data_IF_124292259973
#
_entry.id   IF_124292259973
#
_cell.length_a   1.000
_cell.length_b   1.000
_cell.length_c   1.000
_cell.angle_alpha   90.00
_cell.angle_beta   90.00
_cell.angle_gamma   90.00
#
_symmetry.space_group_name_H-M   'P 1'
#
loop_
_entity.id
_entity.type
_entity.pdbx_description
1 polymer ?
#
# COMPACT_ATOMS: atom_id res chain seq x y z
N UNK A 1 4.98 -15.76 15.25
CA UNK A 1 6.62 -16.60 15.32
C UNK A 1 6.73 -17.86 14.62
N UNK A 2 6.02 -18.56 15.55
CA UNK A 2 6.03 -19.76 15.30
C UNK A 2 5.82 -20.59 14.36
N UNK A 3 5.39 -19.97 13.03
CA UNK A 3 4.91 -20.25 12.00
C UNK A 3 6.23 -19.98 10.78
N UNK A 4 6.56 -18.93 11.11
CA UNK A 4 8.22 -18.56 10.49
C UNK A 4 9.53 -19.48 11.08
N UNK A 5 9.63 -19.65 12.73
CA UNK A 5 10.24 -20.99 13.00
C UNK A 5 10.20 -22.57 12.49
N UNK A 6 9.00 -22.42 12.19
CA UNK A 6 8.65 -24.09 11.46
C UNK A 6 9.15 -24.14 9.70
N UNK A 7 9.05 -22.98 9.44
CA UNK A 7 9.51 -22.30 7.55
C UNK A 7 11.10 -22.15 7.39
N UNK A 8 12.12 -22.30 8.30
CA UNK A 8 13.28 -22.23 8.36
C UNK A 8 13.94 -23.20 9.16
N UNK A 9 13.36 -24.17 9.26
CA UNK A 9 13.98 -25.60 10.27
C UNK A 9 15.70 -25.68 10.19
N UNK A 10 16.12 -25.18 9.33
CA UNK A 10 17.49 -25.76 8.64
C UNK A 10 18.43 -24.45 9.16
N UNK A 11 18.31 -22.96 9.69
CA UNK A 11 18.35 -21.64 10.12
C UNK A 11 18.45 -21.60 11.68
N UNK A 12 20.12 -21.72 12.15
CA UNK A 12 20.15 -21.07 13.21
C UNK A 12 19.57 -18.86 13.24
N UNK A 13 18.46 -19.09 14.04
CA UNK A 13 16.96 -17.82 14.14
C UNK A 13 17.56 -17.29 15.33
N UNK A 14 18.26 -15.57 14.98
CA UNK A 14 18.86 -14.71 15.47
C UNK A 14 17.40 -13.60 15.54
N UNK A 15 16.64 -13.09 16.73
CA UNK A 15 15.94 -11.99 16.89
C UNK A 15 16.08 -10.71 17.16
N UNK A 16 16.70 -9.70 16.66
CA UNK A 16 16.69 -8.59 17.13
C UNK A 16 15.73 -7.59 17.92
N UNK A 17 15.12 -8.09 19.04
CA UNK A 17 14.30 -7.56 19.61
C UNK A 17 14.12 -8.18 21.26
N UNK A 18 14.59 -7.28 22.02
CA UNK A 18 15.10 -7.86 23.93
C UNK A 18 13.01 -8.06 24.37
N UNK A 19 12.28 -7.50 23.76
CA UNK A 19 10.87 -7.67 24.23
C UNK A 19 10.18 -8.93 23.93
N UNK A 20 9.94 -10.43 24.45
CA UNK A 20 9.16 -11.02 22.84
C UNK A 20 7.81 -10.84 22.80
N UNK A 21 6.91 -9.76 23.59
CA UNK A 21 5.54 -9.52 23.58
C UNK A 21 5.72 -8.59 22.04
N UNK A 22 6.94 -7.76 21.86
CA UNK A 22 6.83 -7.21 20.44
C UNK A 22 7.59 -8.12 19.05
N UNK A 23 7.36 -9.13 19.53
CA UNK A 23 7.83 -10.30 18.62
C UNK A 23 6.20 -11.06 17.64
N UNK A 24 6.13 -9.68 17.16
CA UNK A 24 4.55 -9.83 16.01
C UNK A 24 5.17 -9.42 15.00
N UNK A 25 4.49 -10.04 13.85
CA UNK A 25 4.33 -9.57 12.60
C UNK A 25 3.72 -8.01 12.07
N UNK A 26 4.74 -7.40 10.99
CA UNK A 26 5.44 -8.03 10.25
C UNK A 26 6.93 -8.23 10.50
N UNK A 27 7.60 -9.26 9.74
CA UNK A 27 8.59 -9.38 9.98
C UNK A 27 9.90 -9.10 8.60
N UNK A 28 10.82 -8.17 8.69
CA UNK A 28 12.13 -7.90 8.17
C UNK A 28 12.93 -9.47 8.45
N UNK A 29 13.51 -9.94 7.14
CA UNK A 29 14.19 -11.39 7.44
C UNK A 29 15.46 -10.75 7.03
N UNK A 30 16.61 -10.95 7.87
CA UNK A 30 17.94 -10.17 6.95
C UNK A 30 18.65 -12.06 7.00
N UNK A 31 19.06 -12.57 5.50
CA UNK A 31 20.09 -13.36 5.28
C UNK A 31 21.51 -13.37 5.31
N UNK A 32 22.18 -14.30 6.23
CA UNK A 32 23.56 -13.84 6.39
C UNK A 32 24.28 -15.08 5.71
N UNK A 33 25.51 -14.19 5.29
CA UNK A 33 26.47 -15.66 4.49
C UNK A 33 26.60 -16.44 5.89
N UNK A 34 26.58 -17.76 4.79
CA UNK A 34 26.66 -19.16 5.64
C UNK A 34 28.01 -18.95 5.72
N UNK A 35 28.78 -18.88 6.84
CA UNK A 35 29.91 -19.72 7.81
C UNK A 35 30.44 -21.06 7.91
N UNK A 36 30.58 -21.73 7.26
CA UNK A 36 31.05 -23.50 7.92
C UNK A 36 29.73 -24.13 7.73
N UNK A 37 29.07 -23.99 6.75
CA UNK A 37 27.55 -24.56 6.60
C UNK A 37 26.67 -24.27 7.32
N UNK A 38 26.62 -23.35 8.33
CA UNK A 38 25.41 -23.23 9.43
C UNK A 38 24.97 -21.63 8.44
N UNK A 39 23.92 -22.17 8.11
CA UNK A 39 22.47 -21.02 7.44
C UNK A 39 21.84 -19.87 8.70
N UNK A 40 22.48 -18.96 8.66
CA UNK A 40 21.85 -18.12 9.77
C UNK A 40 20.82 -16.90 9.05
N UNK A 41 20.35 -16.60 10.02
CA UNK A 41 19.12 -15.17 9.82
C UNK A 41 18.80 -14.80 10.85
N UNK A 42 18.53 -13.36 11.01
CA UNK A 42 18.37 -12.55 11.53
C UNK A 42 16.68 -11.89 11.14
N UNK A 43 16.02 -12.05 12.53
CA UNK A 43 14.59 -11.55 12.19
C UNK A 43 14.37 -10.33 13.12
N UNK A 44 13.79 -9.17 12.28
CA UNK A 44 13.78 -7.80 12.98
C UNK A 44 12.14 -7.34 12.47
N UNK A 45 11.17 -7.67 13.89
CA UNK A 45 9.80 -7.36 13.89
C UNK A 45 10.05 -6.06 13.27
N UNK A 46 8.77 -5.56 12.28
CA UNK A 46 8.37 -4.37 12.29
C UNK A 46 7.29 -3.68 12.33
N UNK A 47 7.38 -2.32 12.85
CA UNK A 47 5.87 -1.98 13.27
C UNK A 47 5.46 -0.91 11.67
N UNK A 48 3.84 -1.71 11.41
CA UNK A 48 4.30 -0.58 9.97
C UNK A 48 3.22 0.81 10.74
N UNK A 49 4.19 1.69 9.74
CA UNK A 49 3.28 3.18 10.29
C UNK A 49 1.92 3.13 9.81
N UNK A 50 1.29 4.10 11.40
CA UNK A 50 0.14 4.15 10.94
C UNK A 50 -0.52 4.52 9.69
N UNK A 51 -1.69 4.30 9.17
CA UNK A 51 -2.09 5.33 7.69
C UNK A 51 -2.75 6.24 7.93
N UNK A 52 -3.31 6.14 9.19
CA UNK A 52 -4.38 6.81 9.55
C UNK A 52 -5.50 6.61 10.68
N UNK A 53 -6.44 7.61 11.22
CA UNK A 53 -7.74 7.08 12.66
C UNK A 53 -8.56 5.93 12.13
N UNK A 54 -8.88 5.74 10.71
CA UNK A 54 -9.68 4.85 10.63
C UNK A 54 -9.63 3.48 10.47
N UNK A 55 -10.36 2.59 10.89
CA UNK A 55 -10.48 0.78 10.80
C UNK A 55 -10.30 0.41 9.32
N UNK A 56 -11.02 1.10 8.37
CA UNK A 56 -10.57 0.87 7.15
C UNK A 56 -9.17 0.79 5.92
N UNK A 57 -8.78 1.97 6.40
CA UNK A 57 -7.41 2.26 6.60
C UNK A 57 -6.05 0.72 7.10
N UNK A 58 -6.26 0.26 8.11
CA UNK A 58 -5.83 -0.75 8.22
C UNK A 58 -5.27 -1.90 7.24
N UNK A 59 -4.49 -2.25 7.05
CA UNK A 59 -3.76 -3.27 5.50
C UNK A 59 -4.11 -4.62 6.19
N UNK A 60 -4.92 -5.15 4.70
CA UNK A 60 -5.32 -6.37 4.73
C UNK A 60 -3.98 -7.40 4.61
N UNK A 61 -4.32 -8.14 5.83
CA UNK A 61 -3.11 -9.66 6.00
C UNK A 61 -3.22 -11.07 5.37
N UNK A 62 -2.57 -11.38 4.81
CA UNK A 62 -2.42 -12.45 4.19
C UNK A 62 -2.58 -13.79 6.03
N UNK A 63 -3.53 -14.67 5.52
CA UNK A 63 -3.77 -15.09 6.63
C UNK A 63 -3.16 -16.61 6.51
N UNK A 64 -2.93 -17.07 5.41
CA UNK A 64 -2.35 -18.33 4.94
C UNK A 64 -1.19 -18.99 5.65
N UNK A 65 -0.83 -19.59 6.05
CA UNK A 65 0.03 -20.35 6.81
C UNK A 65 1.10 -21.18 6.00
N UNK A 66 1.99 -20.93 5.21
CA UNK A 66 2.78 -21.70 4.15
C UNK A 66 3.27 -22.36 3.98
N UNK A 67 3.83 -23.73 4.03
CA UNK A 67 4.34 -24.63 4.38
C UNK A 67 5.85 -24.19 3.62
N UNK A 68 7.16 -24.74 4.41
CA UNK A 68 8.53 -24.48 4.83
C UNK A 68 8.59 -24.65 2.80
N UNK A 69 7.93 -25.63 2.10
CA UNK A 69 8.91 -25.80 0.66
C UNK A 69 7.77 -23.89 0.00
N UNK A 70 6.90 -23.65 0.29
CA UNK A 70 6.03 -22.48 -0.43
C UNK A 70 7.03 -21.41 0.32
N UNK A 71 7.48 -21.13 1.58
CA UNK A 71 8.27 -20.40 2.17
C UNK A 71 9.75 -20.08 1.52
N UNK A 72 10.52 -20.98 0.75
CA UNK A 72 11.77 -21.27 0.18
C UNK A 72 11.22 -20.66 -1.43
N UNK A 73 9.59 -21.28 -1.72
CA UNK A 73 9.58 -20.46 -2.97
C UNK A 73 9.09 -19.15 -3.16
N UNK A 74 8.44 -18.94 -2.16
CA UNK A 74 7.75 -17.19 -1.86
C UNK A 74 9.95 -16.39 -1.90
N UNK A 75 10.53 -16.93 -1.20
CA UNK A 75 11.65 -16.16 -0.90
C UNK A 75 12.79 -16.57 -2.10
N UNK A 76 12.51 -17.26 -2.60
CA UNK A 76 13.12 -17.27 -4.26
C UNK A 76 12.55 -16.63 -5.10
N UNK A 77 11.66 -16.42 -5.13
CA UNK A 77 10.81 -15.33 -6.10
C UNK A 77 10.97 -14.07 -5.51
N UNK A 78 11.27 -13.44 -4.76
CA UNK A 78 11.81 -12.00 -3.97
C UNK A 78 13.24 -11.95 -4.65
N UNK A 79 13.82 -12.62 -4.97
CA UNK A 79 15.29 -12.55 -4.91
C UNK A 79 15.05 -12.42 -6.48
N UNK A 80 16.39 -11.52 -7.07
CA UNK A 80 17.01 -11.67 -8.27
C UNK A 80 17.31 -12.68 -9.01
N UNK A 81 17.11 -13.06 -10.24
CA UNK A 81 17.24 -14.07 -10.85
C UNK A 81 15.90 -15.50 -11.47
N UNK A 82 15.84 -16.18 -11.70
CA UNK A 82 15.05 -17.39 -12.22
C UNK A 82 14.35 -17.92 -10.98
N UNK A 83 13.01 -18.13 -10.84
CA UNK A 83 12.62 -19.30 -10.00
C UNK A 83 11.48 -20.04 -10.64
N UNK A 84 11.80 -20.87 -10.08
CA UNK A 84 11.02 -22.21 -11.54
C UNK A 84 10.39 -23.04 -9.68
N UNK A 85 9.04 -22.65 -9.93
CA UNK A 85 8.04 -23.63 -9.20
C UNK A 85 7.86 -24.74 -9.51
N UNK A 86 7.71 -26.21 -9.01
CA UNK A 86 6.80 -27.21 -9.44
C UNK A 86 5.99 -28.03 -8.00
N UNK A 87 4.72 -27.90 -8.83
CA UNK A 87 3.57 -28.10 -7.92
C UNK A 87 2.46 -28.82 -7.93
N UNK A 88 2.30 -30.13 -7.79
CA UNK A 88 0.88 -30.70 -8.12
C UNK A 88 -0.30 -29.87 -8.55
N UNK A 89 -1.15 -30.73 -8.53
CA UNK A 89 -2.51 -29.73 -8.65
C UNK A 89 -3.06 -29.82 -6.96
N UNK A 90 -3.69 -28.62 -6.68
CA UNK A 90 -3.91 -28.28 -5.22
C UNK A 90 -3.01 -27.90 -4.30
N UNK A 91 -1.55 -27.63 -4.86
CA UNK A 91 -0.78 -27.66 -3.78
C UNK A 91 -0.48 -25.98 -3.29
N UNK A 92 -1.45 -24.98 -3.85
CA UNK A 92 -1.64 -23.65 -3.47
C UNK A 92 -0.83 -23.07 -4.24
N UNK A 93 -0.34 -22.96 -5.36
CA UNK A 93 0.52 -22.47 -6.56
C UNK A 93 0.09 -20.89 -6.40
N UNK A 94 -1.30 -20.83 -6.70
CA UNK A 94 -1.80 -19.25 -6.86
C UNK A 94 -1.54 -18.66 -5.40
N UNK A 95 -1.72 -19.06 -4.36
CA UNK A 95 -1.38 -18.43 -3.20
C UNK A 95 0.20 -17.80 -3.04
N UNK A 96 1.10 -18.95 -3.23
CA UNK A 96 2.12 -18.30 -3.93
C UNK A 96 2.79 -17.09 -4.25
N UNK A 97 2.35 -17.22 -5.78
CA UNK A 97 2.41 -16.62 -6.59
C UNK A 97 1.83 -15.12 -6.48
N UNK A 98 0.79 -15.11 -5.48
CA UNK A 98 -0.15 -14.09 -4.86
C UNK A 98 0.97 -13.17 -3.91
N UNK A 99 1.33 -14.41 -3.35
CA UNK A 99 2.31 -13.79 -1.73
C UNK A 99 3.86 -13.23 -2.40
N UNK A 100 4.23 -13.47 -3.75
CA UNK A 100 5.63 -12.99 -4.18
C UNK A 100 4.86 -11.72 -4.97
N UNK A 101 4.04 -11.62 -5.34
CA UNK A 101 3.28 -10.29 -6.03
C UNK A 101 3.51 -9.22 -5.13
N UNK A 102 2.91 -10.01 -3.60
CA UNK A 102 2.51 -8.43 -2.67
C UNK A 102 3.63 -8.23 -2.31
N UNK A 103 4.68 -9.11 -2.09
CA UNK A 103 6.04 -9.07 -1.23
C UNK A 103 6.50 -7.63 -1.91
N UNK A 104 6.53 -7.98 -3.63
CA UNK A 104 7.41 -7.42 -4.14
C UNK A 104 7.50 -5.92 -4.43
N UNK A 105 5.74 -5.44 -4.54
CA UNK A 105 4.77 -4.77 -4.39
C UNK A 105 5.15 -3.35 -3.67
N UNK A 106 5.67 -4.10 -2.07
CA UNK A 106 5.79 -3.58 -0.90
C UNK A 106 7.00 -2.87 -0.77
N UNK A 107 8.00 -3.97 -1.15
CA UNK A 107 9.59 -3.93 -1.05
C UNK A 107 10.14 -3.06 -2.15
N UNK A 108 9.53 -3.38 -2.82
CA UNK A 108 10.07 -2.66 -4.55
C UNK A 108 8.99 -1.59 -5.51
N UNK A 109 8.78 -0.39 -4.21
CA UNK A 109 7.24 0.41 -4.31
C UNK A 109 7.64 1.03 -6.30
N UNK A 110 8.65 0.99 -7.23
CA UNK A 110 8.83 1.89 -8.13
C UNK A 110 8.94 0.84 -9.42
N UNK A 111 9.18 -0.54 -8.72
CA UNK A 111 8.98 -2.09 -9.78
C UNK A 111 7.80 -2.00 -10.12
N UNK A 112 7.41 -2.71 -11.39
CA UNK A 112 6.51 -3.00 -11.98
C UNK A 112 6.91 -4.24 -12.41
N UNK A 113 5.24 -5.29 -12.14
CA UNK A 113 5.24 -7.02 -12.04
C UNK A 113 4.38 -6.69 -13.32
N UNK A 114 5.15 -7.47 -14.25
CA UNK A 114 3.90 -8.29 -15.58
C UNK A 114 3.39 -9.85 -14.82
N UNK A 115 2.19 -9.68 -15.37
CA UNK A 115 1.95 -11.30 -14.61
C UNK A 115 1.33 -11.96 -16.03
N UNK A 116 1.45 -13.40 -16.63
CA UNK A 116 1.43 -13.84 -17.84
C UNK A 116 0.88 -15.48 -17.55
N UNK A 117 -0.55 -16.15 -18.03
CA UNK A 117 -1.45 -16.86 -17.78
C UNK A 117 -1.46 -17.43 -18.86
N UNK A 118 -1.69 -18.55 -19.15
CA UNK A 118 -2.53 -19.38 -20.37
C UNK A 118 -3.67 -18.84 -20.26
N UNK A 119 -4.59 -18.97 -19.19
CA UNK A 119 -5.89 -18.40 -19.54
C UNK A 119 -6.44 -17.39 -18.50
N UNK A 120 -7.52 -16.93 -19.25
CA UNK A 120 -8.97 -15.87 -18.42
C UNK A 120 -9.06 -16.27 -16.75
N UNK A 121 -9.35 -17.95 -16.70
CA UNK A 121 -9.57 -18.43 -15.55
C UNK A 121 -8.71 -18.56 -14.55
N UNK A 122 -7.57 -18.79 -14.79
CA UNK A 122 -6.27 -18.17 -14.15
C UNK A 122 -5.67 -16.88 -13.40
N UNK A 123 -6.14 -16.06 -15.15
CA UNK A 123 -6.27 -14.25 -14.15
C UNK A 123 -7.13 -14.54 -13.22
N UNK A 124 -8.58 -14.63 -13.57
CA UNK A 124 -9.17 -14.53 -12.03
C UNK A 124 -8.63 -14.69 -10.96
N UNK A 125 -8.42 -15.94 -10.86
CA UNK A 125 -7.84 -16.67 -9.34
C UNK A 125 -7.11 -15.96 -8.54
N UNK A 126 -6.29 -15.61 -9.39
CA UNK A 126 -4.80 -14.37 -9.21
C UNK A 126 -5.49 -13.12 -8.97
N UNK A 127 -6.30 -12.54 -9.71
CA UNK A 127 -6.88 -11.33 -9.41
C UNK A 127 -7.73 -11.15 -7.76
N UNK A 128 -8.60 -12.20 -7.65
CA UNK A 128 -9.48 -11.98 -6.39
C UNK A 128 -8.45 -12.42 -5.45
N UNK A 129 -7.66 -13.05 -5.66
CA UNK A 129 -6.53 -13.22 -4.53
C UNK A 129 -5.34 -11.73 -4.10
N UNK A 130 -5.32 -11.28 -5.23
CA UNK A 130 -4.47 -10.04 -5.10
C UNK A 130 -5.41 -9.15 -4.25
N UNK A 131 -6.75 -8.68 -4.71
CA UNK A 131 -7.60 -8.00 -4.01
C UNK A 131 -7.74 -8.22 -2.57
N UNK A 132 -8.01 -9.24 -1.81
CA UNK A 132 -8.12 -9.85 -0.81
C UNK A 132 -6.43 -9.28 0.32
N UNK A 133 -5.45 -9.24 -0.90
CA UNK A 133 -4.50 -8.15 -0.06
C UNK A 133 -3.90 -6.65 0.26
N UNK A 134 -3.14 -6.21 0.71
CA UNK A 134 -2.79 -4.80 0.92
C UNK A 134 -2.41 -4.36 -0.20
N UNK A 135 -2.80 -4.57 -1.33
CA UNK A 135 -2.82 -3.96 -2.82
C UNK A 135 -3.46 -2.85 -3.09
N UNK A 136 -3.02 -2.04 -3.45
CA UNK A 136 -4.26 -0.91 -3.89
C UNK A 136 -4.21 -1.02 -5.24
N UNK A 137 -5.92 -1.48 -5.65
CA UNK A 137 -6.76 -1.35 -6.95
C UNK A 137 -6.54 -0.78 -8.00
N UNK A 138 -5.99 0.61 -7.58
CA UNK A 138 -5.69 1.78 -8.69
C UNK A 138 -4.48 0.98 -9.22
N UNK A 139 -3.90 0.84 -8.67
CA UNK A 139 -2.26 0.28 -9.20
C UNK A 139 -2.48 -1.24 -9.97
N UNK A 140 -3.64 -1.79 -10.25
CA UNK A 140 -3.74 -3.30 -11.20
C UNK A 140 -4.54 -2.91 -12.17
N UNK A 141 -4.09 -3.63 -13.32
CA UNK A 141 -4.76 -3.23 -14.62
C UNK A 141 -4.37 -4.90 -15.22
N UNK A 142 -5.46 -5.47 -15.19
CA UNK A 142 -5.89 -6.33 -16.51
C UNK A 142 -6.03 -5.73 -18.35
N UNK A 143 -4.97 -6.71 -19.09
CA UNK A 143 -5.07 -6.35 -20.40
C UNK A 143 -5.69 -7.80 -21.04
N UNK A 144 -6.72 -7.94 -22.19
CA UNK A 144 -7.06 -8.99 -23.06
C UNK A 144 -8.31 -8.61 -23.08
N UNK A 145 -8.93 -10.00 -23.97
CA UNK A 145 -10.15 -10.19 -24.27
C UNK A 145 -10.77 -11.05 -23.41
N UNK A 146 -11.70 -10.40 -23.22
CA UNK A 146 -12.43 -10.86 -21.66
C UNK A 146 -11.93 -9.82 -20.01
N UNK A 147 -11.83 -8.73 -20.68
CA UNK A 147 -12.06 -7.78 -19.80
C UNK A 147 -13.07 -7.42 -18.88
N UNK A 148 -13.80 -7.86 -19.07
CA UNK A 148 -15.34 -7.80 -18.35
C UNK A 148 -15.71 -9.09 -18.11
N UNK A 149 -14.89 -9.96 -18.14
CA UNK A 149 -15.28 -11.38 -17.36
C UNK A 149 -15.04 -11.57 -15.75
N UNK A 150 -14.50 -11.00 -15.50
CA UNK A 150 -14.48 -11.30 -13.85
C UNK A 150 -15.93 -10.78 -13.22
N UNK A 151 -15.94 -11.58 -12.85
CA UNK A 151 -17.23 -12.16 -11.57
C UNK A 151 -17.13 -11.53 -10.05
N UNK A 152 -16.33 -10.15 -10.76
CA UNK A 152 -16.02 -9.20 -9.15
C UNK A 152 -17.20 -8.07 -9.67
N UNK A 153 -17.31 -7.56 -8.67
CA UNK A 153 -18.02 -6.11 -8.63
C UNK A 153 -17.12 -5.13 -9.49
N UNK A 154 -16.12 -5.07 -9.63
CA UNK A 154 -14.74 -3.85 -9.99
C UNK A 154 -14.23 -4.44 -11.15
N UNK A 155 -14.18 -3.74 -11.85
CA UNK A 155 -13.67 -3.44 -13.32
C UNK A 155 -12.38 -3.20 -13.58
N UNK A 156 -11.55 -4.50 -14.25
CA UNK A 156 -9.55 -3.89 -13.71
C UNK A 156 -9.72 -3.82 -15.36
N UNK A 157 -10.13 -3.77 -16.32
CA UNK A 157 -10.08 -3.16 -18.05
C UNK A 157 -9.13 -2.06 -17.56
N UNK A 158 -8.78 -1.76 -18.92
CA UNK A 158 -8.48 -0.18 -19.16
C UNK A 158 -9.62 0.53 -19.43
N UNK A 159 -10.63 0.12 -19.96
CA UNK A 159 -11.83 1.47 -19.22
C UNK A 159 -12.49 1.45 -18.02
N UNK A 160 -13.07 0.26 -17.05
CA UNK A 160 -13.14 0.44 -15.62
C UNK A 160 -12.25 0.96 -15.20
N UNK A 161 -11.08 0.86 -15.45
CA UNK A 161 -9.48 1.74 -14.57
C UNK A 161 -9.61 2.98 -15.08
N UNK A 162 -10.12 3.61 -16.05
CA UNK A 162 -10.15 4.94 -16.01
C UNK A 162 -11.50 5.71 -15.21
N UNK A 163 -12.89 4.88 -15.54
CA UNK A 163 -13.80 5.61 -14.64
C UNK A 163 -13.65 5.65 -13.42
N UNK A 164 -12.94 4.13 -12.50
CA UNK A 164 -12.69 4.32 -11.31
C UNK A 164 -11.88 5.36 -10.63
N UNK A 165 -10.54 5.87 -11.77
CA UNK A 165 -10.17 7.00 -11.46
C UNK A 165 -10.47 8.30 -11.41
N UNK A 166 -11.53 8.41 -12.24
CA UNK A 166 -12.44 9.58 -12.59
C UNK A 166 -13.42 9.68 -11.68
N UNK A 167 -13.79 8.89 -10.87
CA UNK A 167 -14.85 8.54 -10.28
C UNK A 167 -14.03 9.02 -8.57
N UNK A 168 -12.55 8.30 -8.30
CA UNK A 168 -12.18 8.47 -7.14
C UNK A 168 -11.68 9.64 -7.32
N UNK A 169 -10.92 10.23 -8.19
CA UNK A 169 -10.93 11.70 -8.27
C UNK A 169 -11.91 12.60 -7.63
N UNK A 170 -12.99 12.75 -8.28
CA UNK A 170 -13.72 13.45 -7.49
C UNK A 170 -14.18 13.25 -6.29
N UNK A 171 -14.29 11.84 -5.42
CA UNK A 171 -14.19 11.55 -4.10
C UNK A 171 -13.23 12.46 -3.57
N UNK A 172 -11.92 12.11 -3.95
CA UNK A 172 -10.96 13.38 -3.36
C UNK A 172 -11.07 14.47 -3.25
N UNK A 173 -11.49 15.25 -4.51
CA UNK A 173 -11.51 16.64 -4.23
C UNK A 173 -12.71 17.06 -3.22
N UNK A 174 -14.09 16.10 -2.79
CA UNK A 174 -14.99 16.56 -2.08
C UNK A 174 -14.16 16.61 -0.63
N UNK A 175 -13.21 15.07 -0.40
CA UNK A 175 -12.02 15.58 0.98
C UNK A 175 -11.29 16.14 1.16
N UNK A 176 -10.62 17.24 -0.16
CA UNK A 176 -10.29 18.44 0.42
C UNK A 176 -11.11 19.53 -0.02
N UNK A 177 -12.18 19.38 -0.14
CA UNK A 177 -13.45 20.74 0.14
C UNK A 177 -13.45 20.69 1.71
N UNK A 178 -13.71 19.41 2.10
CA UNK A 178 -14.22 19.04 3.81
C UNK A 178 -12.65 19.40 3.97
N UNK A 179 -12.01 19.26 4.25
CA UNK A 179 -10.46 19.87 4.64
C UNK A 179 -10.39 21.13 4.79
N UNK A 180 -10.45 22.04 3.75
CA UNK A 180 -10.58 23.13 3.69
C UNK A 180 -11.77 23.89 4.65
N UNK A 181 -12.75 23.70 4.63
CA UNK A 181 -13.94 23.78 5.43
C UNK A 181 -13.84 23.43 6.89
N UNK A 182 -13.28 22.08 7.18
CA UNK A 182 -12.94 22.20 8.64
C UNK A 182 -11.85 22.88 9.23
N UNK A 183 -10.92 23.43 8.54
CA UNK A 183 -9.63 24.45 8.79
C UNK A 183 -10.23 25.70 8.45
N UNK A 184 -11.50 26.03 8.14
CA UNK A 184 -12.39 27.57 8.30
C UNK A 184 -11.70 28.62 7.19
N UNK A 185 -10.76 27.63 5.94
CA UNK A 185 -10.27 28.29 5.01
C UNK A 185 -11.10 28.89 3.96
N UNK A 186 -11.48 30.15 3.82
CA UNK A 186 -12.63 31.16 2.54
C UNK A 186 -12.12 30.30 1.12
N UNK A 187 -13.11 30.02 0.98
CA UNK A 187 -13.19 30.19 -1.01
C UNK A 187 -14.39 29.36 -1.02
N UNK A 188 -14.83 29.48 -2.48
CA UNK A 188 -16.39 28.81 -2.79
C UNK A 188 -15.67 28.21 -4.15
N UNK A 189 -14.65 27.35 -3.98
CA UNK A 189 -13.68 26.87 -5.27
C UNK A 189 -14.12 25.39 -5.25
N UNK A 190 -14.40 24.91 -6.46
CA UNK A 190 -14.48 23.71 -6.77
C UNK A 190 -13.28 23.67 -7.09
N UNK A 191 -12.56 22.32 -6.29
CA UNK A 191 -11.07 21.97 -6.61
C UNK A 191 -11.16 21.42 -7.55
N UNK A 192 -9.56 21.52 -8.08
CA UNK A 192 -8.93 20.57 -9.01
C UNK A 192 -7.81 20.09 -8.53
N UNK A 193 -7.40 19.28 -9.32
CA UNK A 193 -5.70 18.28 -8.21
C UNK A 193 -4.84 19.40 -8.47
N UNK A 194 -5.07 20.72 -9.66
CA UNK A 194 -3.84 21.79 -9.22
C UNK A 194 -3.77 22.50 -8.25
N UNK A 195 -5.44 22.67 -7.99
CA UNK A 195 -5.46 23.61 -7.05
C UNK A 195 -5.54 23.28 -5.96
N UNK A 196 -6.14 22.04 -5.20
CA UNK A 196 -5.61 20.98 -4.22
C UNK A 196 -4.11 21.04 -3.60
N UNK A 197 -2.80 20.50 -4.96
CA UNK A 197 -1.76 20.77 -4.65
C UNK A 197 -1.48 22.14 -4.32
N UNK A 198 -1.88 23.22 -4.46
CA UNK A 198 -1.45 24.71 -3.70
C UNK A 198 -2.02 24.78 -2.40
N UNK A 199 -3.52 24.62 -2.51
CA UNK A 199 -4.27 24.22 -1.22
C UNK A 199 -3.14 23.28 -0.01
N UNK A 200 -2.60 21.94 -0.39
CA UNK A 200 -1.73 21.34 0.48
C UNK A 200 -0.53 21.91 0.71
N UNK A 201 0.24 22.67 0.01
CA UNK A 201 1.71 23.28 -0.01
C UNK A 201 1.08 24.62 1.06
N UNK A 202 0.13 25.34 0.73
CA UNK A 202 -0.24 26.07 1.89
C UNK A 202 -0.78 26.24 3.02
N UNK A 203 -1.58 25.35 2.92
CA UNK A 203 -2.22 25.53 4.40
C UNK A 203 -2.43 24.24 4.89
N UNK A 204 -2.02 22.79 4.46
CA UNK A 204 -1.87 21.89 5.30
C UNK A 204 -0.58 21.43 5.88
N UNK A 205 0.78 21.59 4.54
CA UNK A 205 1.83 21.48 5.16
C UNK A 205 2.42 22.45 6.08
N UNK A 206 1.75 23.58 5.79
CA UNK A 206 2.75 24.91 6.88
C UNK A 206 2.09 25.18 8.15
N UNK A 207 0.42 24.06 8.24
CA UNK A 207 0.13 23.84 9.36
C UNK A 207 0.45 22.37 10.45
N UNK A 208 1.02 21.91 9.41
CA UNK A 208 1.72 20.37 10.13
C UNK A 208 3.00 20.92 10.84
N UNK A 209 3.63 21.52 10.01
CA UNK A 209 5.35 22.17 10.17
C UNK A 209 4.96 23.15 11.29
N UNK A 210 4.31 23.70 11.42
CA UNK A 210 3.68 24.63 12.86
C UNK A 210 3.58 23.55 14.18
N UNK A 211 2.61 22.85 13.51
CA UNK A 211 2.38 21.76 15.03
C UNK A 211 3.67 21.12 14.93
N UNK A 212 4.42 20.44 14.42
CA UNK A 212 5.75 19.64 14.67
C UNK A 212 6.75 20.82 15.30
N UNK A 213 6.70 22.15 15.33
CA UNK A 213 7.43 22.83 15.92
C UNK A 213 6.99 23.21 17.46
N UNK A 214 5.85 23.53 17.86
CA UNK A 214 5.23 23.10 18.90
C UNK A 214 5.43 21.89 20.02
N UNK A 215 4.92 20.69 19.17
CA UNK A 215 5.10 19.33 19.91
C UNK A 215 6.16 18.27 19.82
N UNK A 216 7.68 18.91 18.84
CA UNK A 216 8.82 18.05 18.92
C UNK A 216 9.43 18.15 19.88
N UNK A 217 10.15 17.36 20.92
CA UNK A 217 11.12 17.61 21.87
C UNK A 217 12.56 18.06 21.15
N UNK A 218 12.71 19.52 21.42
CA UNK A 218 14.16 19.90 21.18
C UNK A 218 15.15 19.18 22.62
N UNK A 219 16.39 19.93 21.98
CA UNK A 219 17.48 18.51 23.15
C UNK A 219 17.42 18.57 24.11
N UNK A 220 16.47 19.46 25.03
CA UNK A 220 16.47 19.26 26.10
C UNK A 220 15.41 19.69 26.69
N UNK A 221 14.34 19.77 26.13
CA UNK A 221 12.81 20.26 27.20
C UNK A 221 11.86 18.39 26.19
N UNK A 222 11.31 18.11 27.49
CA UNK A 222 10.02 17.47 27.75
C UNK A 222 9.02 17.97 27.49
N UNK A 223 8.43 17.45 26.26
CA UNK A 223 6.87 18.14 26.29
C UNK A 223 5.76 17.43 26.53
N UNK A 224 4.77 17.86 27.16
CA UNK A 224 3.40 17.30 28.03
C UNK A 224 2.81 16.64 26.65
N UNK A 225 2.09 15.60 26.68
CA UNK A 225 1.24 14.53 26.36
C UNK A 225 0.15 15.67 25.40
N UNK A 226 -0.77 16.09 26.23
CA UNK A 226 -1.81 16.51 26.17
C UNK A 226 -1.74 18.05 25.01
N UNK A 227 -0.33 18.29 24.89
CA UNK A 227 0.04 19.22 23.56
C UNK A 227 -0.49 18.99 22.41
N UNK A 228 -0.27 17.54 22.29
CA UNK A 228 -0.15 16.86 20.84
C UNK A 228 -1.76 17.08 20.15
N UNK A 229 -2.84 16.85 21.41
CA UNK A 229 -4.09 17.05 20.77
C UNK A 229 -4.08 18.68 21.11
N UNK A 230 -3.95 19.43 21.66
CA UNK A 230 -4.31 20.85 21.80
C UNK A 230 -3.71 21.49 20.31
N UNK A 231 -2.38 21.41 20.57
CA UNK A 231 -2.08 21.68 19.38
C UNK A 231 -2.19 21.36 17.59
N UNK A 232 -2.97 20.01 17.65
CA UNK A 232 -3.38 19.13 16.58
C UNK A 232 -4.27 19.90 15.19
N UNK A 233 -3.70 19.88 14.14
CA UNK A 233 -4.31 21.26 13.63
C UNK A 233 -5.38 20.82 12.70
N UNK A 234 -6.03 19.43 12.59
CA UNK A 234 -7.12 18.44 12.01
C UNK A 234 -7.89 17.90 13.03
N UNK A 235 -8.02 18.54 14.15
CA UNK A 235 -8.90 17.48 15.10
C UNK A 235 -10.37 17.65 14.56
N UNK A 236 -10.67 19.00 13.55
CA UNK A 236 -12.78 18.84 13.07
C UNK A 236 -12.60 18.09 11.87
N UNK A 237 -11.24 17.37 11.07
CA UNK A 237 -11.58 16.93 9.82
C UNK A 237 -11.76 15.53 10.30
N UNK A 238 -11.38 14.81 11.44
CA UNK A 238 -11.54 13.85 11.74
C UNK A 238 -11.95 13.44 12.66
N UNK A 239 -13.42 14.38 12.76
CA UNK A 239 -14.40 14.34 13.78
C UNK A 239 -15.22 13.41 13.70
N UNK A 240 -14.85 12.74 12.47
CA UNK A 240 -16.04 11.36 11.66
C UNK A 240 -14.73 9.79 11.68
N UNK A 241 -14.04 10.32 12.51
CA UNK A 241 -12.99 8.98 13.23
C UNK A 241 -13.63 8.45 14.05
N UNK A 242 -13.10 7.04 14.53
CA UNK A 242 -13.40 6.53 15.74
C UNK A 242 -12.70 7.65 17.19
N UNK A 243 -13.43 8.19 17.94
CA UNK A 243 -13.14 8.95 19.19
C UNK A 243 -12.83 8.10 20.31
N UNK A 244 -12.03 8.70 21.17
CA UNK A 244 -11.19 9.95 21.54
C UNK A 244 -9.75 9.53 20.19
N UNK A 245 -9.73 11.05 19.48
CA UNK A 245 -8.44 10.46 18.60
C UNK A 245 -6.77 10.29 19.60
N UNK A 246 -6.78 11.14 20.62
CA UNK A 246 -5.90 10.87 21.22
C UNK A 246 -5.93 10.87 22.94
N UNK A 247 -5.17 9.65 23.37
CA UNK A 247 -5.25 9.41 24.49
C UNK A 247 -4.86 9.99 25.61
N UNK A 248 -4.08 10.62 25.23
CA UNK A 248 -3.22 11.49 26.33
C UNK A 248 -2.18 11.15 27.65
N UNK A 249 -1.88 9.46 27.07
CA UNK A 249 -0.90 8.53 28.25
C UNK A 249 0.46 8.37 27.68
N UNK A 250 0.49 8.18 26.29
CA UNK A 250 2.29 7.71 25.64
C UNK A 250 2.12 9.13 24.53
N UNK A 251 2.87 9.86 24.94
CA UNK A 251 3.54 11.11 24.06
C UNK A 251 3.94 10.00 22.62
N UNK A 252 4.48 9.18 22.82
CA UNK A 252 5.10 8.57 21.52
C UNK A 252 4.00 7.56 20.73
N UNK A 253 2.94 7.24 21.49
CA UNK A 253 1.54 6.88 20.48
C UNK A 253 0.88 7.61 20.33
N UNK A 254 0.32 8.87 20.91
CA UNK A 254 -0.52 9.67 20.81
C UNK A 254 0.15 10.66 19.22
N UNK A 255 1.83 10.58 19.09
CA UNK A 255 2.48 11.58 18.19
C UNK A 255 2.62 10.60 17.04
N UNK A 256 2.79 9.14 16.65
CA UNK A 256 2.65 8.27 15.82
C UNK A 256 1.10 8.24 15.39
N UNK A 257 -0.26 8.59 16.02
CA UNK A 257 -1.30 8.70 15.77
C UNK A 257 -1.54 9.89 15.24
N UNK A 258 -0.92 11.08 15.74
CA UNK A 258 -0.98 12.39 14.78
C UNK A 258 -0.01 11.77 13.64
N UNK A 259 0.79 11.40 13.38
CA UNK A 259 1.38 10.80 11.82
C UNK A 259 0.65 10.41 11.12
N UNK A 260 -0.20 9.31 11.30
CA UNK A 260 -0.83 8.57 10.94
C UNK A 260 -1.89 9.39 9.89
N UNK A 261 -2.63 10.44 11.34
CA UNK A 261 -3.20 11.65 10.73
C UNK A 261 -3.19 12.07 9.71
N UNK A 262 -1.70 12.54 9.26
CA UNK A 262 -1.14 13.45 8.61
C UNK A 262 -0.79 12.77 7.15
N UNK A 263 -0.81 11.65 7.69
CA UNK A 263 0.04 10.14 6.29
C UNK A 263 -1.57 10.15 5.60
N UNK A 264 -2.76 10.02 6.35
CA UNK A 264 -3.78 9.84 5.71
C UNK A 264 -4.31 10.96 4.52
N UNK A 265 -3.83 12.58 5.34
CA UNK A 265 -4.29 13.33 4.43
C UNK A 265 -3.18 13.94 3.63
N UNK A 266 -2.09 13.45 3.74
CA UNK A 266 -1.06 13.61 2.55
C UNK A 266 -1.31 12.60 1.53
N UNK A 267 -1.76 11.44 1.85
CA UNK A 267 -2.24 10.57 1.29
C UNK A 267 -3.32 10.60 -0.04
N UNK A 268 -3.91 11.70 0.52
CA UNK A 268 -5.43 12.48 -0.96
C UNK A 268 -4.38 12.91 -1.23
N UNK A 269 -3.74 13.83 -1.35
CA UNK A 269 -3.21 14.89 -2.52
C UNK A 269 -2.31 14.14 -3.04
N UNK A 270 -1.14 12.83 -2.46
CA UNK A 270 -0.36 12.95 -3.38
C UNK A 270 -1.15 11.57 -4.45
N UNK A 271 -2.69 10.99 -4.04
CA UNK A 271 -3.10 10.32 -5.36
C UNK A 271 -3.67 11.51 -6.16
N UNK A 272 -4.87 12.86 -5.85
CA UNK A 272 -4.81 13.74 -7.12
C UNK A 272 -3.96 14.36 -7.87
N UNK A 273 -2.46 14.11 -7.47
CA UNK A 273 -1.27 14.67 -8.32
C UNK A 273 -1.31 13.73 -9.16
N UNK A 274 -1.01 12.36 -9.07
CA UNK A 274 -1.11 10.89 -10.26
C UNK A 274 -2.44 11.27 -10.60
N UNK A 275 -3.64 11.45 -10.23
CA UNK A 275 -4.88 11.51 -11.19
C UNK A 275 -4.40 12.83 -12.09
N UNK A 276 -3.68 13.80 -11.87
CA UNK A 276 -3.92 15.15 -12.51
C UNK A 276 -3.58 15.14 -14.00
N UNK A 277 -2.85 14.17 -14.47
CA UNK A 277 -2.73 13.63 -15.54
C UNK A 277 -4.25 13.75 -16.66
N UNK A 278 -5.01 13.09 -16.08
CA UNK A 278 -6.12 12.66 -16.09
C UNK A 278 -7.46 13.96 -16.53
N UNK A 279 -7.31 14.97 -16.02
CA UNK A 279 -7.66 16.24 -15.89
C UNK A 279 -7.31 16.62 -17.38
N UNK A 280 -5.90 16.55 -17.68
CA UNK A 280 -5.58 17.35 -19.07
C UNK A 280 -6.14 16.20 -19.86
N UNK A 281 -5.57 15.05 -19.99
CA UNK A 281 -5.96 14.08 -21.17
C UNK A 281 -7.37 13.83 -21.73
N UNK A 282 -7.89 14.43 -22.44
CA UNK A 282 -9.12 14.08 -23.05
C UNK A 282 -9.58 12.92 -23.34
N UNK A 283 -8.86 12.25 -24.33
CA UNK A 283 -9.74 10.74 -24.66
C UNK A 283 -9.42 10.27 -24.27
N UNK A 284 -10.32 9.00 -24.13
CA UNK A 284 -10.20 7.63 -23.43
C UNK A 284 -9.03 6.74 -23.73
N UNK A 285 -8.46 6.74 -24.83
CA UNK A 285 -7.33 5.80 -25.35
C UNK A 285 -6.12 6.58 -24.69
N UNK A 286 -6.01 8.02 -24.35
CA UNK A 286 -4.97 8.47 -23.73
C UNK A 286 -4.57 8.23 -22.69
N UNK A 287 -5.70 8.46 -21.96
CA UNK A 287 -6.10 8.00 -20.52
C UNK A 287 -5.78 6.70 -19.99
N UNK A 288 -6.08 5.81 -20.85
CA UNK A 288 -5.65 4.28 -20.82
C UNK A 288 -3.61 3.81 -21.25
N UNK A 289 -3.56 4.48 -21.93
CA UNK A 289 -2.39 4.55 -21.82
C UNK A 289 -1.30 5.35 -21.13
N UNK A 290 -1.78 6.58 -20.45
CA UNK A 290 -1.31 6.86 -18.97
C UNK A 290 -1.54 5.84 -17.95
N UNK A 291 -2.45 5.42 -17.56
CA UNK A 291 -2.84 4.24 -16.93
C UNK A 291 -1.73 3.15 -17.22
N UNK A 292 -1.45 2.72 -17.89
CA UNK A 292 -0.84 1.77 -18.63
C UNK A 292 1.01 1.72 -18.53
N UNK A 293 1.31 3.41 -18.30
CA UNK A 293 2.50 3.69 -18.71
C UNK A 293 3.04 4.22 -17.41
N UNK A 294 2.26 4.26 -16.29
CA UNK A 294 2.55 5.11 -15.31
C UNK A 294 1.91 4.77 -14.03
N UNK A 295 0.58 4.20 -14.10
CA UNK A 295 -0.01 4.19 -12.64
C UNK A 295 -0.03 2.61 -12.55
N UNK A 296 0.40 1.58 -13.05
CA UNK A 296 -0.31 0.59 -13.43
C UNK A 296 0.76 -0.07 -12.75
N UNK A 297 1.20 -0.80 -11.45
CA UNK A 297 2.47 -1.63 -10.93
C UNK A 297 2.18 -2.77 -10.95
N UNK A 298 0.66 -3.48 -11.14
CA UNK A 298 0.50 -5.20 -11.73
C UNK A 298 0.06 -5.03 -12.75
N UNK A 299 0.28 -5.54 -13.62
CA UNK A 299 -0.27 -5.87 -14.92
C UNK A 299 -0.24 -7.24 -15.41
N UNK A 300 -1.15 -7.48 -15.96
CA UNK A 300 -1.52 -8.79 -15.94
C UNK A 300 -2.47 -9.07 -17.51
N UNK A 301 -2.00 -10.14 -17.97
CA UNK A 301 -2.85 -10.72 -19.30
C UNK A 301 -2.37 -12.37 -19.51
N UNK A 302 -3.14 -12.90 -20.41
CA UNK A 302 -2.86 -13.97 -21.04
C UNK A 302 -1.54 -14.21 -22.33
N UNK A 303 -1.04 -15.26 -21.90
CA UNK A 303 -0.08 -15.69 -22.97
C UNK A 303 -0.53 -15.31 -24.60
N UNK A 304 -1.75 -15.55 -24.73
CA UNK A 304 -1.96 -15.34 -26.63
C UNK A 304 -2.48 -13.76 -26.70
N UNK A 305 -2.65 -12.64 -25.21
CA UNK A 305 -3.02 -11.98 -25.60
C UNK A 305 -1.12 -11.01 -25.79
N UNK A 306 -0.33 -11.24 -25.06
CA UNK A 306 1.10 -10.96 -24.83
C UNK A 306 1.87 -11.24 -26.11
N UNK A 307 1.42 -12.29 -26.83
CA UNK A 307 2.01 -12.49 -28.07
C UNK A 307 1.45 -11.95 -29.28
N UNK A 308 0.10 -11.53 -29.31
CA UNK A 308 -0.56 -10.73 -30.48
C UNK A 308 -0.07 -9.16 -29.97
N UNK A 309 0.63 -9.16 -29.18
CA UNK A 309 0.41 -7.36 -29.16
C UNK A 309 2.43 -6.76 -28.45
N UNK A 310 3.29 -8.14 -28.29
CA UNK A 310 4.70 -8.30 -28.52
C UNK A 310 5.00 -7.74 -29.74
N UNK A 311 4.03 -7.67 -30.93
CA UNK A 311 4.49 -7.85 -32.70
C UNK A 311 4.32 -6.00 -32.92
N UNK A 312 3.96 -5.39 -31.94
CA UNK A 312 3.21 -3.97 -32.44
C UNK A 312 3.83 -3.05 -31.75
#
# INVERSE_FOLDING_TARGET
MDHLRKGFTDYKIQVNVDDPKKLVPPFKIKFLPSEENIKKLVITPHVLPSRGPYLYEKPKMNMIQFTPTQIEAIRSGMQLGLTMVVGPPGTGKTDVAVQIISNLYHNFPNQRTLIVTHSNQALNQLFEKIMALDIDERHLLRLGHGEESLETEKDFSRYGRVNFVLAKRLDLLNEVQRLQESLNVPGDVSYTCETAGHFYLYHVLARWEEFLSKVKPGTSKKVPVAKIAEYFPFSKFFDNAPQPLFLGINYKEDMEKAEGCFRYIKKIFSQLEEFRAFELLRSGLDRSKYLLVKEAKIIAMTCTHAALKGKS
#
